data_IF_177652912104
#
_entry.id   IF_177652912104
#
_cell.length_a   1.000
_cell.length_b   1.000
_cell.length_c   1.000
_cell.angle_alpha   90.00
_cell.angle_beta   90.00
_cell.angle_gamma   90.00
#
_symmetry.space_group_name_H-M   'P 1'
#
loop_
_entity.id
_entity.type
_entity.pdbx_description
1 polymer ?
#
# COMPACT_ATOMS: atom_id res chain seq x y z
N UNK A 1 29.17 15.55 2.98
CA UNK A 1 29.60 14.45 3.34
C UNK A 1 28.82 13.47 3.31
N UNK A 2 30.11 12.73 2.60
CA UNK A 2 30.10 11.37 1.97
C UNK A 2 29.26 10.77 0.76
N UNK A 3 28.76 11.31 -0.09
CA UNK A 3 27.75 10.86 -1.27
C UNK A 3 28.91 9.61 -2.15
N UNK A 4 28.94 8.63 -1.33
CA UNK A 4 29.58 7.35 -1.65
C UNK A 4 28.85 6.66 -2.19
N UNK A 5 29.03 6.02 -3.38
CA UNK A 5 27.65 5.29 -4.35
C UNK A 5 27.26 4.12 -3.57
N UNK A 6 26.40 3.80 -3.40
CA UNK A 6 26.07 2.44 -2.67
C UNK A 6 26.13 1.20 -3.37
N UNK A 7 26.95 0.36 -2.85
CA UNK A 7 27.11 -0.96 -3.38
C UNK A 7 25.81 -1.42 -4.27
N UNK A 8 26.23 -1.87 -5.20
CA UNK A 8 25.49 -2.70 -6.33
C UNK A 8 24.57 -3.71 -5.32
N UNK A 9 25.36 -4.03 -4.27
CA UNK A 9 24.62 -5.61 -3.33
C UNK A 9 23.25 -4.97 -2.73
N UNK A 10 23.83 -3.62 -1.79
CA UNK A 10 22.47 -3.19 -1.17
C UNK A 10 21.95 -2.43 -1.82
N UNK A 11 21.87 -2.30 -3.19
CA UNK A 11 20.42 -1.52 -3.90
C UNK A 11 19.84 -3.08 -4.07
N UNK A 12 20.46 -4.11 -4.75
CA UNK A 12 19.71 -5.21 -4.86
C UNK A 12 18.65 -5.50 -3.93
N UNK A 13 19.38 -5.59 -2.89
CA UNK A 13 18.63 -5.85 -1.69
C UNK A 13 17.36 -5.24 -1.39
N UNK A 14 17.24 -3.82 -1.36
CA UNK A 14 16.63 -2.57 -1.07
C UNK A 14 15.30 -2.99 -2.18
N UNK A 15 15.82 -3.17 -3.47
CA UNK A 15 14.89 -3.60 -4.12
C UNK A 15 13.82 -4.37 -3.93
N UNK A 16 14.69 -5.48 -3.54
CA UNK A 16 13.71 -6.76 -3.31
C UNK A 16 13.49 -7.07 -2.30
N UNK A 17 13.58 -6.30 -0.84
CA UNK A 17 12.73 -6.12 0.30
C UNK A 17 11.18 -5.06 -0.16
N UNK A 18 11.35 -3.45 -0.86
CA UNK A 18 10.61 -3.13 -1.75
C UNK A 18 9.35 -4.05 -2.54
N UNK A 19 9.98 -4.92 -2.77
CA UNK A 19 9.22 -5.81 -3.86
C UNK A 19 8.22 -6.68 -3.12
N UNK A 20 9.11 -6.91 -1.83
CA UNK A 20 8.02 -8.05 -1.08
C UNK A 20 7.01 -7.21 -0.40
N UNK A 21 7.48 -6.06 -0.02
CA UNK A 21 6.61 -5.47 1.13
C UNK A 21 5.64 -4.87 -0.52
N UNK A 22 5.71 -4.54 -1.36
CA UNK A 22 4.77 -3.74 -2.43
C UNK A 22 3.66 -5.48 -2.62
N UNK A 23 4.35 -6.35 -3.11
CA UNK A 23 3.52 -7.57 -3.42
C UNK A 23 3.15 -8.65 -2.10
N UNK A 24 3.12 -8.02 -0.94
CA UNK A 24 2.62 -8.44 0.58
C UNK A 24 0.92 -7.33 0.78
N UNK A 25 1.57 -6.08 0.30
CA UNK A 25 0.36 -5.11 0.24
C UNK A 25 -0.31 -5.70 -0.89
N UNK A 26 0.28 -5.86 -2.30
CA UNK A 26 -1.30 -6.33 -3.26
C UNK A 26 -2.22 -7.93 -2.72
N UNK A 27 -1.48 -8.34 -2.44
CA UNK A 27 -1.85 -9.98 -1.93
C UNK A 27 -3.11 -9.00 -1.12
N UNK A 28 -2.92 -8.54 0.16
CA UNK A 28 -3.52 -8.22 1.15
C UNK A 28 -5.07 -7.24 0.46
N UNK A 29 -5.04 -6.67 -0.46
CA UNK A 29 -5.92 -5.80 -1.12
C UNK A 29 -6.80 -6.47 -2.07
N UNK A 30 -6.11 -7.24 -2.75
CA UNK A 30 -6.81 -7.58 -4.20
C UNK A 30 -7.25 -9.22 -3.38
N UNK A 31 -7.10 -10.25 -2.15
CA UNK A 31 -6.97 -11.29 -1.63
C UNK A 31 -8.92 -11.03 -1.46
N UNK A 32 -9.04 -10.11 -1.19
CA UNK A 32 -10.65 -9.63 -0.17
C UNK A 32 -11.64 -9.38 -2.10
N UNK A 33 -11.22 -9.01 -3.38
CA UNK A 33 -12.03 -8.88 -4.35
C UNK A 33 -12.25 -10.69 -4.67
N UNK A 34 -11.47 -11.57 -4.56
CA UNK A 34 -12.00 -13.13 -4.49
C UNK A 34 -12.84 -13.84 -3.71
N UNK A 35 -12.71 -12.69 -2.32
CA UNK A 35 -13.92 -13.50 -1.40
C UNK A 35 -15.28 -12.78 -1.20
N UNK A 36 -15.32 -11.42 -2.51
CA UNK A 36 -16.26 -10.89 -2.58
C UNK A 36 -17.62 -11.37 -2.60
N UNK A 37 -17.96 -12.94 -3.33
CA UNK A 37 -19.47 -13.41 -3.63
C UNK A 37 -19.83 -14.35 -2.02
N UNK A 38 -18.58 -14.49 -1.28
CA UNK A 38 -19.02 -14.45 0.25
C UNK A 38 -19.40 -13.62 0.95
N UNK A 39 -18.60 -12.41 0.87
CA UNK A 39 -19.32 -11.32 1.03
C UNK A 39 -20.29 -10.33 1.63
N UNK A 40 -20.79 -10.86 0.10
CA UNK A 40 -22.11 -10.70 -0.84
C UNK A 40 -23.27 -11.79 0.13
N UNK A 41 -22.87 -12.90 0.49
CA UNK A 41 -23.53 -13.95 1.21
C UNK A 41 -23.91 -13.76 2.40
N UNK A 42 -22.87 -13.09 3.01
CA UNK A 42 -22.85 -13.16 4.79
C UNK A 42 -24.03 -11.88 5.02
N UNK A 43 -23.29 -10.38 4.16
CA UNK A 43 -24.01 -9.33 4.00
C UNK A 43 -26.07 -9.39 4.12
N UNK A 44 -25.92 -10.28 3.04
CA UNK A 44 -27.20 -10.62 2.14
C UNK A 44 -27.79 -9.10 0.87
N UNK A 45 -26.26 -8.86 0.63
CA UNK A 45 -26.80 -7.80 -0.60
C UNK A 45 -25.93 -8.57 -2.01
N UNK A 46 -26.07 -7.98 -2.84
CA UNK A 46 -25.72 -8.11 -4.59
C UNK A 46 -24.15 -8.38 -4.41
N UNK A 47 -23.25 -9.38 -5.03
CA UNK A 47 -21.86 -8.75 -5.43
C UNK A 47 -21.60 -7.87 -5.78
N UNK A 48 -22.62 -7.11 -7.22
CA UNK A 48 -22.22 -5.09 -7.38
C UNK A 48 -21.71 -4.72 -6.54
N UNK A 49 -22.80 -4.63 -5.26
CA UNK A 49 -22.79 -3.79 -3.97
C UNK A 49 -21.86 -3.93 -3.06
N UNK A 50 -21.57 -5.54 -3.05
CA UNK A 50 -20.16 -5.46 -1.50
C UNK A 50 -18.93 -4.60 -2.73
N UNK A 51 -18.78 -5.01 -4.04
CA UNK A 51 -18.17 -4.71 -5.05
C UNK A 51 -17.81 -2.44 -4.68
N UNK A 52 -18.81 -1.98 -3.96
CA UNK A 52 -18.59 -0.67 -3.75
C UNK A 52 -17.95 -0.42 -2.88
N UNK A 53 -17.26 -1.12 -1.78
CA UNK A 53 -16.34 -1.19 -0.66
C UNK A 53 -14.89 -1.14 -1.57
N UNK A 54 -14.69 -1.61 -2.40
CA UNK A 54 -13.10 -2.00 -3.47
C UNK A 54 -13.40 -0.57 -4.36
N UNK A 55 -14.56 -0.30 -4.81
CA UNK A 55 -14.40 1.10 -5.28
C UNK A 55 -13.85 2.24 -4.53
N UNK A 56 -14.07 2.62 -3.36
CA UNK A 56 -14.20 3.52 -2.34
C UNK A 56 -12.98 3.18 -1.53
N UNK A 57 -12.31 2.12 -1.88
CA UNK A 57 -10.83 2.24 -1.15
C UNK A 57 -9.91 2.12 -1.93
N UNK A 58 -9.93 1.84 -3.71
CA UNK A 58 -9.54 2.35 -4.68
C UNK A 58 -9.35 4.34 -4.83
N UNK A 59 -10.57 4.90 -4.51
CA UNK A 59 -10.84 6.02 -4.92
C UNK A 59 -9.62 6.93 -3.50
N UNK A 60 -9.65 5.95 -1.89
CA UNK A 60 -8.82 6.23 -0.73
C UNK A 60 -7.27 5.71 -1.50
N UNK A 61 -7.06 5.05 -2.31
CA UNK A 61 -5.45 4.83 -2.30
C UNK A 61 -5.09 6.42 -3.37
N UNK A 62 -6.13 6.99 -4.65
CA UNK A 62 -5.58 7.11 -5.29
C UNK A 62 -5.64 8.90 -5.29
N UNK A 63 -6.59 9.05 -4.10
CA UNK A 63 -6.24 10.41 -3.15
C UNK A 63 -4.89 10.60 -2.53
N UNK A 64 -5.18 9.40 -1.11
CA UNK A 64 -4.04 9.34 0.09
C UNK A 64 -3.25 8.53 -0.86
N UNK A 65 -2.43 7.81 -0.97
CA UNK A 65 -0.86 7.76 -1.48
C UNK A 65 -0.51 9.07 -2.48
N UNK A 66 -0.99 10.07 -3.23
CA UNK A 66 -0.21 11.25 -3.27
C UNK A 66 0.01 12.12 -1.92
N UNK A 67 -1.16 12.47 -1.55
CA UNK A 67 -1.23 13.24 -0.58
C UNK A 67 -0.09 13.08 0.54
N UNK A 68 -0.53 11.75 0.87
CA UNK A 68 0.32 11.15 2.21
C UNK A 68 1.96 11.22 1.67
N UNK A 69 2.21 10.47 0.35
CA UNK A 69 3.97 11.01 -0.38
C UNK A 69 4.40 12.56 0.08
N UNK A 70 3.39 13.56 -0.95
CA UNK A 70 3.88 14.80 -0.85
C UNK A 70 4.30 15.41 0.73
N UNK A 71 3.52 14.84 1.62
CA UNK A 71 3.50 15.19 3.34
C UNK A 71 4.47 14.87 3.63
N UNK A 72 4.76 13.29 3.41
CA UNK A 72 6.13 13.10 3.84
C UNK A 72 7.23 13.58 3.69
N UNK A 73 7.26 13.87 2.44
CA UNK A 73 8.18 13.94 1.50
C UNK A 73 8.86 15.65 2.12
N UNK A 74 8.17 16.47 3.09
CA UNK A 74 8.16 17.58 3.67
C UNK A 74 8.57 17.45 5.54
N UNK A 75 8.60 16.23 5.82
CA UNK A 75 9.06 15.71 7.30
C UNK A 75 10.01 15.49 7.08
N UNK A 76 10.95 16.38 8.35
CA UNK A 76 11.91 15.30 9.19
C UNK A 76 12.05 13.72 9.16
N UNK A 77 13.22 13.22 9.03
CA UNK A 77 13.28 11.76 8.76
C UNK A 77 12.89 11.22 10.03
N UNK A 78 13.34 11.54 11.00
CA UNK A 78 12.95 11.43 12.11
C UNK A 78 11.64 10.95 13.06
N UNK A 79 10.75 12.61 12.31
CA UNK A 79 9.30 12.32 12.41
C UNK A 79 8.38 11.00 11.74
N UNK A 80 9.44 11.15 10.45
CA UNK A 80 8.48 10.23 9.32
C UNK A 80 8.39 8.75 10.26
N UNK A 81 9.92 8.01 10.47
CA UNK A 81 10.27 7.03 10.99
C UNK A 81 9.17 6.59 12.27
N UNK A 82 9.21 8.22 13.03
CA UNK A 82 8.04 7.95 14.65
C UNK A 82 6.97 7.79 14.14
N UNK A 83 6.42 8.21 12.99
CA UNK A 83 5.25 8.01 12.19
C UNK A 83 4.74 6.30 12.11
N UNK A 84 6.07 6.06 11.27
CA UNK A 84 5.95 4.72 10.67
C UNK A 84 5.94 3.38 11.19
N UNK A 85 6.73 3.72 12.74
CA UNK A 85 6.83 2.62 13.02
C UNK A 85 5.55 2.31 14.26
#
# INVERSE_FOLDING_TARGET
MSDAPVSRGVYKFAVFALAIGAFAIGVTEFATMGLLPMIAEELGITVPQAGHAVSFYAIGVVVGAPLITTIAAHMDRKLLLLCMM
#
